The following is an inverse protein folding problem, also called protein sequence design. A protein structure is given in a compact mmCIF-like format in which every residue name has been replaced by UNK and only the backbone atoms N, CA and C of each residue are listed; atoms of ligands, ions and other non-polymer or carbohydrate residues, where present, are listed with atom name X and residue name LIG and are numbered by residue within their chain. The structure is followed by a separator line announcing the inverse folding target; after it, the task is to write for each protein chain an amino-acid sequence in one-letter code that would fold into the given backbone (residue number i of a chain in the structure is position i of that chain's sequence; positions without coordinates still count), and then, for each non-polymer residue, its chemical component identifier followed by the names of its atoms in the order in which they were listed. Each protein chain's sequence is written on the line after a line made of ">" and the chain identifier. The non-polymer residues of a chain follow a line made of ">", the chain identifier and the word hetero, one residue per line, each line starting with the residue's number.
data_IF_050340449203
#
_entry.id   IF_050340449203
#
_cell.length_a   1.000
_cell.length_b   1.000
_cell.length_c   1.000
_cell.angle_alpha   90.00
_cell.angle_beta   90.00
_cell.angle_gamma   90.00
#
_symmetry.space_group_name_H-M   'P 1'
#
loop_
_entity.id
_entity.type
_entity.pdbx_description
1 polymer ?
#
# COMPACT_ATOMS: atom_id res chain seq x y z
N UNK A 1 -9.61 -9.54 -16.65
CA UNK A 1 -10.18 -8.71 -15.40
C UNK A 1 -11.46 -10.12 -15.46
N UNK A 2 -11.45 -10.17 -13.85
CA UNK A 2 -12.64 -11.47 -13.63
C UNK A 2 -13.91 -10.85 -12.78
N UNK A 3 -14.86 -11.14 -13.67
CA UNK A 3 -16.21 -10.72 -13.46
C UNK A 3 -16.65 -11.62 -11.83
N UNK A 4 -15.83 -12.19 -10.97
CA UNK A 4 -15.73 -12.50 -9.92
C UNK A 4 -16.13 -12.27 -8.99
N UNK A 5 -16.78 -10.79 -8.72
CA UNK A 5 -17.40 -9.89 -8.07
C UNK A 5 -18.78 -10.31 -7.77
N UNK A 6 -19.04 -10.31 -8.69
CA UNK A 6 -20.67 -11.13 -8.32
C UNK A 6 -21.24 -12.01 -7.82
N UNK A 7 -20.37 -13.24 -8.18
CA UNK A 7 -20.67 -14.60 -8.00
C UNK A 7 -20.16 -15.61 -6.90
N UNK A 8 -19.59 -15.11 -6.18
CA UNK A 8 -18.69 -16.27 -5.67
C UNK A 8 -18.07 -15.23 -3.82
N UNK A 9 -19.26 -15.18 -3.21
CA UNK A 9 -18.94 -14.23 -1.57
C UNK A 9 -18.02 -14.84 -0.39
N UNK A 10 -18.06 -16.56 -0.83
CA UNK A 10 -16.93 -16.73 -0.20
C UNK A 10 -15.74 -17.28 -0.84
N UNK A 11 -15.16 -16.53 -1.61
CA UNK A 11 -13.74 -16.34 -2.75
C UNK A 11 -13.64 -14.87 -1.83
N UNK A 12 -14.56 -13.77 -1.91
CA UNK A 12 -14.16 -12.52 -1.27
C UNK A 12 -13.58 -12.23 0.33
N UNK A 13 -14.57 -13.37 0.71
CA UNK A 13 -14.52 -13.39 2.37
C UNK A 13 -12.96 -14.12 2.63
N UNK A 14 -12.83 -15.55 1.77
CA UNK A 14 -11.16 -16.05 2.09
C UNK A 14 -10.25 -14.79 1.60
N UNK A 15 -10.45 -14.03 0.91
CA UNK A 15 -9.38 -13.22 0.14
C UNK A 15 -9.49 -11.89 1.33
N UNK A 16 -10.36 -11.58 1.90
CA UNK A 16 -10.51 -10.71 2.66
C UNK A 16 -9.56 -11.37 4.08
N UNK A 17 -10.18 -12.61 4.57
CA UNK A 17 -9.44 -13.01 5.49
C UNK A 17 -7.88 -12.96 5.71
N UNK A 18 -7.68 -13.63 4.33
CA UNK A 18 -5.95 -14.25 3.95
C UNK A 18 -5.11 -12.56 4.18
N UNK A 19 -5.81 -10.88 3.38
CA UNK A 19 -5.38 -9.81 3.49
C UNK A 19 -5.39 -9.33 4.74
N UNK A 20 -6.41 -9.57 4.97
CA UNK A 20 -6.24 -8.75 6.70
C UNK A 20 -5.48 -8.77 7.52
N UNK A 21 -5.82 -10.33 7.80
CA UNK A 21 -4.57 -11.58 8.66
C UNK A 21 -3.08 -11.38 8.21
N UNK A 22 -2.67 -10.78 6.80
CA UNK A 22 -1.58 -10.85 6.71
C UNK A 22 -1.28 -9.16 7.32
N UNK A 23 -1.66 -8.20 7.34
CA UNK A 23 -1.71 -6.77 7.35
C UNK A 23 -1.70 -6.59 8.94
N UNK A 24 -2.90 -7.52 9.16
CA UNK A 24 -2.62 -7.53 11.17
C UNK A 24 -1.54 -7.74 11.44
N UNK A 25 -1.08 -9.28 10.84
CA UNK A 25 0.43 -9.36 11.52
C UNK A 25 1.62 -8.64 11.60
N UNK A 26 1.61 -7.52 10.02
CA UNK A 26 2.47 -6.79 9.92
C UNK A 26 2.41 -5.68 11.01
N UNK A 27 0.91 -5.07 11.13
CA UNK A 27 0.53 -4.05 12.60
C UNK A 27 1.31 -4.47 13.66
N UNK A 28 0.75 -5.81 14.04
CA UNK A 28 1.15 -6.06 15.10
C UNK A 28 2.58 -6.89 15.39
N UNK A 29 2.82 -7.65 14.58
CA UNK A 29 4.22 -7.96 14.90
C UNK A 29 5.62 -7.60 14.59
N UNK A 30 5.27 -6.75 13.72
CA UNK A 30 6.50 -5.67 12.79
C UNK A 30 6.32 -3.87 13.15
N UNK A 31 5.12 -3.95 13.40
CA UNK A 31 4.69 -2.22 13.73
C UNK A 31 4.92 -1.69 15.21
N UNK A 32 3.84 -2.53 15.95
CA UNK A 32 4.05 -2.16 17.47
C UNK A 32 5.18 -2.73 18.00
N UNK A 33 6.19 -3.39 17.58
CA UNK A 33 6.98 -4.21 18.61
C UNK A 33 7.85 -3.32 19.34
N UNK A 34 8.10 -2.41 18.55
CA UNK A 34 8.67 -0.81 19.36
C UNK A 34 7.93 0.20 20.11
N UNK A 35 6.93 0.25 20.10
CA UNK A 35 5.99 1.08 20.84
C UNK A 35 5.70 0.99 22.58
N UNK A 36 6.00 1.70 22.97
CA UNK A 36 6.50 1.71 24.52
C UNK A 36 4.91 2.14 25.17
N UNK A 37 4.05 2.02 24.12
CA UNK A 37 2.68 2.27 25.20
C UNK A 37 2.12 0.99 24.63
N UNK A 38 2.36 -0.06 23.86
CA UNK A 38 1.58 -1.21 23.48
C UNK A 38 2.57 -2.50 24.56
N UNK A 39 2.67 -2.20 25.68
CA UNK A 39 3.55 -3.41 26.43
C UNK A 39 2.36 -4.31 26.85
N UNK A 40 2.23 -5.78 26.91
CA UNK A 40 1.30 -6.74 27.40
C UNK A 40 1.05 -8.06 26.94
N UNK A 41 0.94 -8.59 28.10
CA UNK A 41 0.75 -10.57 27.04
C UNK A 41 0.20 -11.11 26.14
N UNK A 42 -0.83 -10.15 25.55
CA UNK A 42 -0.88 -10.67 24.34
C UNK A 42 0.19 -10.26 23.09
N UNK A 43 1.15 -9.10 23.65
CA UNK A 43 1.99 -9.20 22.35
C UNK A 43 3.39 -10.31 22.70
N UNK A 44 3.35 -10.50 24.12
CA UNK A 44 4.49 -11.55 23.89
C UNK A 44 3.76 -13.17 23.66
N UNK A 45 2.26 -13.37 24.07
CA UNK A 45 2.12 -14.25 23.54
C UNK A 45 2.17 -14.65 21.52
N UNK A 46 1.73 -13.05 20.96
CA UNK A 46 1.88 -12.96 19.49
C UNK A 46 2.90 -13.30 18.78
N UNK A 47 4.13 -12.83 19.95
CA UNK A 47 5.62 -13.11 19.33
C UNK A 47 5.99 -14.20 19.21
N UNK A 48 5.86 -15.24 20.41
CA UNK A 48 5.88 -16.20 20.77
C UNK A 48 5.36 -17.50 19.60
N UNK A 49 4.03 -17.03 19.84
CA UNK A 49 3.27 -18.52 18.93
C UNK A 49 2.36 -17.64 17.11
N UNK A 50 3.93 -17.14 16.64
CA UNK A 50 3.40 -16.53 14.95
C UNK A 50 2.30 -17.32 14.07
N UNK A 51 2.59 -18.60 14.04
CA UNK A 51 1.83 -19.58 13.53
C UNK A 51 0.63 -19.20 13.95
N UNK A 52 0.18 -19.75 15.20
CA UNK A 52 -0.85 -20.03 15.97
C UNK A 52 -1.75 -18.10 15.63
N UNK A 53 -0.97 -17.09 15.93
CA UNK A 53 -1.66 -15.90 15.91
C UNK A 53 -1.83 -15.38 14.47
N UNK A 54 -1.15 -15.98 13.48
CA UNK A 54 -1.67 -15.61 11.88
C UNK A 54 -3.00 -16.88 11.63
N UNK A 55 -2.92 -17.96 11.90
CA UNK A 55 -3.89 -18.96 11.67
C UNK A 55 -5.39 -18.51 12.44
N UNK A 56 -5.26 -18.24 14.04
CA UNK A 56 -6.65 -17.24 14.21
C UNK A 56 -6.77 -16.37 13.74
N UNK A 57 -6.21 -15.40 13.62
CA UNK A 57 -6.49 -14.08 12.88
C UNK A 57 -6.68 -14.37 11.48
N UNK A 58 -6.48 -15.64 10.53
CA UNK A 58 -7.19 -15.69 9.12
C UNK A 58 -8.74 -16.39 9.76
N UNK A 59 -9.24 -16.98 10.43
CA UNK A 59 -10.03 -17.58 10.65
C UNK A 59 -11.23 -16.38 10.99
N UNK A 60 -10.95 -15.48 12.17
CA UNK A 60 -11.55 -14.40 12.38
C UNK A 60 -11.87 -13.66 11.54
N UNK A 61 -10.91 -13.29 10.68
CA UNK A 61 -11.11 -12.82 9.59
C UNK A 61 -11.62 -12.63 8.21
N UNK A 62 -11.87 -14.18 8.35
CA UNK A 62 -12.27 -14.66 7.05
C UNK A 62 -14.12 -15.02 7.51
N UNK A 63 -14.31 -14.89 8.68
CA UNK A 63 -15.87 -14.95 9.68
C UNK A 63 -16.38 -13.43 9.53
N UNK A 64 -15.70 -12.73 9.66
CA UNK A 64 -16.11 -11.44 9.81
C UNK A 64 -15.93 -10.88 8.25
N UNK A 65 -15.29 -11.28 7.61
CA UNK A 65 -15.50 -10.43 6.34
C UNK A 65 -16.33 -11.08 5.40
N UNK A 66 -16.58 -12.32 5.94
CA UNK A 66 -18.05 -13.45 5.15
C UNK A 66 -19.38 -12.51 5.71
N UNK A 67 -19.45 -12.29 7.02
CA UNK A 67 -20.52 -11.63 7.36
C UNK A 67 -20.59 -10.26 7.39
N UNK A 68 -20.11 -9.26 6.96
CA UNK A 68 -19.62 -7.95 6.52
C UNK A 68 -20.25 -7.91 5.16
N UNK A 69 -19.90 -8.73 4.18
CA UNK A 69 -20.35 -9.22 2.81
C UNK A 69 -22.04 -9.87 2.67
N UNK A 70 -22.36 -10.77 3.65
CA UNK A 70 -23.36 -11.20 3.43
C UNK A 70 -24.34 -9.93 4.19
N UNK A 71 -24.25 -9.47 5.57
CA UNK A 71 -25.45 -8.72 6.08
C UNK A 71 -25.18 -7.29 5.64
N UNK A 72 -24.26 -6.70 5.73
CA UNK A 72 -23.94 -5.43 5.32
C UNK A 72 -23.67 -5.25 3.78
N UNK A 73 -23.79 -6.33 3.27
CA UNK A 73 -23.56 -6.04 1.31
C UNK A 73 -21.88 -5.02 0.87
N UNK A 74 -20.79 -4.85 2.29
CA UNK A 74 -20.03 -3.85 1.82
C UNK A 74 -18.96 -4.90 1.49
N UNK A 75 -18.85 -4.12 0.12
CA UNK A 75 -17.44 -4.68 -0.51
C UNK A 75 -16.32 -4.90 0.19
N UNK A 76 -15.73 -6.07 0.14
CA UNK A 76 -14.47 -6.74 1.28
C UNK A 76 -13.19 -6.13 0.55
N UNK A 77 -13.05 -6.04 -0.54
CA UNK A 77 -11.78 -5.53 -1.32
C UNK A 77 -11.52 -3.78 -0.89
N UNK A 78 -12.47 -2.97 -0.72
CA UNK A 78 -12.75 -1.90 -0.27
C UNK A 78 -11.71 -1.78 1.00
N UNK A 79 -12.29 -2.96 1.96
CA UNK A 79 -11.91 -2.44 3.52
C UNK A 79 -10.26 -2.76 3.32
N UNK A 80 -9.78 -3.91 2.60
CA UNK A 80 -8.61 -4.18 2.09
C UNK A 80 -7.89 -3.33 1.77
N UNK A 81 -8.25 -2.31 0.53
CA UNK A 81 -7.43 -1.62 0.46
C UNK A 81 -7.38 -0.21 1.42
N UNK A 82 -8.51 0.10 2.38
CA UNK A 82 -8.09 0.92 3.56
C UNK A 82 -6.91 0.72 4.54
N UNK A 83 -7.21 -0.69 4.41
CA UNK A 83 -6.28 -1.27 5.74
C UNK A 83 -5.14 -1.29 5.41
N UNK A 84 -4.80 -1.74 3.86
CA UNK A 84 -3.68 -1.81 2.92
C UNK A 84 -2.63 -1.03 2.84
N UNK A 85 -3.72 0.23 2.86
CA UNK A 85 -2.85 2.01 2.77
C UNK A 85 -3.04 2.74 3.65
N UNK A 86 -3.86 1.83 5.35
CA UNK A 86 -3.52 2.80 6.52
C UNK A 86 -2.03 1.82 6.93
N UNK A 87 -1.82 0.80 6.88
CA UNK A 87 -0.54 -0.07 7.03
C UNK A 87 0.72 0.22 6.73
N UNK A 88 0.25 0.52 5.16
CA UNK A 88 1.42 1.11 4.46
C UNK A 88 1.98 2.53 4.66
N UNK A 89 0.91 3.00 5.13
CA UNK A 89 1.07 4.81 5.64
C UNK A 89 1.71 4.86 6.49
N UNK A 90 1.44 3.26 7.77
CA UNK A 90 2.05 3.56 9.03
C UNK A 90 3.71 3.66 8.83
N UNK A 91 4.17 2.18 8.10
CA UNK A 91 5.07 1.71 7.72
C UNK A 91 5.86 3.00 7.33
N UNK A 92 5.57 3.89 6.53
CA UNK A 92 6.49 4.76 5.45
C UNK A 92 6.79 5.99 7.00
N UNK A 93 5.80 6.27 7.80
CA UNK A 93 5.33 7.24 8.59
C UNK A 93 6.23 6.80 9.49
N UNK A 94 6.56 5.28 10.23
CA UNK A 94 7.98 5.38 10.86
C UNK A 94 9.09 5.13 10.52
N UNK A 95 9.58 5.29 9.10
CA UNK A 95 10.65 5.25 9.12
C UNK A 95 11.13 6.80 8.45
N UNK A 96 9.96 7.60 8.11
CA UNK A 96 10.25 9.08 7.94
C UNK A 96 10.34 9.81 9.35
N UNK A 97 10.30 9.07 10.71
CA UNK A 97 9.87 9.59 11.67
C UNK A 97 11.49 9.51 11.87
N UNK A 98 11.63 8.29 11.99
CA UNK A 98 13.44 8.15 12.65
C UNK A 98 14.41 8.86 11.93
N UNK A 99 13.67 9.66 10.63
CA UNK A 99 15.15 10.11 9.71
C UNK A 99 14.94 11.47 9.58
N UNK A 100 13.44 11.99 10.25
CA UNK A 100 13.47 13.70 10.07
C UNK A 100 13.25 13.89 11.89
N UNK A 101 12.37 13.11 12.43
CA UNK A 101 12.13 13.80 14.03
C UNK A 101 13.50 12.59 14.48
N UNK A 102 13.66 11.78 14.77
CA UNK A 102 14.84 11.11 15.45
C UNK A 102 16.19 11.53 15.56
N UNK A 103 16.84 11.74 14.89
CA UNK A 103 18.14 12.20 14.50
C UNK A 103 17.97 14.14 15.29
N UNK A 104 17.04 14.98 15.23
CA UNK A 104 16.50 16.10 15.87
C UNK A 104 16.36 15.56 17.51
N UNK A 105 15.84 14.96 17.51
CA UNK A 105 15.73 14.30 19.06
C UNK A 105 17.15 13.93 19.90
N UNK A 106 17.10 12.91 19.12
CA UNK A 106 18.72 12.64 19.25
C UNK A 106 19.85 13.46 19.59
N UNK A 107 19.58 14.44 18.93
CA UNK A 107 20.54 15.69 19.01
C UNK A 107 20.12 16.18 20.52
N UNK A 108 19.06 16.65 20.63
CA UNK A 108 18.31 17.57 21.81
C UNK A 108 18.36 16.55 22.97
N UNK A 109 18.49 15.33 22.89
CA UNK A 109 18.48 14.57 24.30
C UNK A 109 20.06 14.48 24.64
N UNK A 110 21.01 14.27 23.62
CA UNK A 110 22.22 14.24 23.70
C UNK A 110 22.85 15.56 24.58
N UNK A 111 22.58 16.82 24.06
CA UNK A 111 22.33 18.22 24.45
C UNK A 111 22.27 18.23 26.25
N UNK A 112 20.68 17.77 26.54
CA UNK A 112 20.50 17.75 27.74
C UNK A 112 21.28 17.14 28.52
N UNK A 113 21.72 15.91 28.11
CA UNK A 113 22.28 14.57 28.86
C UNK A 113 23.74 15.64 29.62
N UNK A 114 24.37 16.11 28.17
CA UNK A 114 25.96 16.63 28.36
C UNK A 114 25.67 17.75 29.14
N UNK A 115 24.60 18.75 29.40
CA UNK A 115 24.44 20.01 30.13
C UNK A 115 24.60 20.09 31.38
N UNK A 116 23.22 18.32 31.53
CA UNK A 116 23.27 17.93 33.07
C UNK A 116 25.02 16.93 33.91
N UNK A 117 25.23 16.65 32.85
CA UNK A 117 26.88 15.85 33.26
C UNK A 117 28.07 17.10 34.12
N UNK A 118 27.59 18.44 33.42
CA UNK A 118 28.36 19.49 34.37
C UNK A 118 29.96 19.07 33.18
N UNK A 119 30.34 18.45 32.80
CA UNK A 119 31.92 18.00 31.66
C UNK A 119 31.86 18.67 31.01
N UNK A 120 33.21 18.96 30.51
CA UNK A 120 33.37 19.63 29.38
C UNK A 120 32.79 18.55 28.36
N UNK A 121 32.53 19.43 26.91
CA UNK A 121 32.28 18.83 25.60
C UNK A 121 33.03 17.89 24.78
N UNK A 122 34.44 18.57 25.18
CA UNK A 122 36.11 17.39 24.44
C UNK A 122 36.12 16.18 25.58
N UNK A 123 35.52 15.97 26.79
CA UNK A 123 35.75 14.45 27.35
C UNK A 123 34.63 13.89 27.70
N UNK A 124 33.44 14.60 27.19
CA UNK A 124 31.85 13.86 26.91
C UNK A 124 31.49 12.50 26.39
N UNK A 125 32.08 11.29 26.62
CA UNK A 125 31.18 10.35 25.89
C UNK A 125 29.67 9.67 25.76
N UNK A 126 29.61 9.92 24.38
CA UNK A 126 28.01 9.76 23.65
C UNK A 126 27.53 8.66 24.18
N UNK A 127 27.89 7.87 25.27
CA UNK A 127 27.48 6.12 25.23
C UNK A 127 26.35 5.95 26.02
N UNK A 128 25.47 6.98 26.33
CA UNK A 128 24.26 7.03 26.80
C UNK A 128 23.32 6.98 25.63
N UNK A 129 23.45 7.40 24.19
CA UNK A 129 23.12 7.08 23.00
C UNK A 129 23.25 5.75 22.84
N UNK A 130 24.41 4.70 22.74
CA UNK A 130 24.37 3.66 22.76
C UNK A 130 22.78 2.94 22.91
N UNK A 131 22.27 3.26 24.16
CA UNK A 131 20.86 2.78 24.87
C UNK A 131 19.81 3.16 23.99
N UNK A 132 18.33 2.24 23.98
CA UNK A 132 17.32 3.80 23.43
C UNK A 132 16.99 4.66 24.75
N UNK A 133 16.82 5.82 23.43
CA UNK A 133 17.19 7.21 24.08
C UNK A 133 15.26 7.19 24.16
N UNK A 134 14.40 7.26 25.34
CA UNK A 134 12.94 7.68 25.50
C UNK A 134 13.17 9.22 25.01
N UNK A 135 12.31 9.42 23.62
CA UNK A 135 11.43 10.23 23.30
C UNK A 135 10.26 10.80 23.61
N UNK A 136 10.35 12.45 24.17
CA UNK A 136 9.65 13.12 24.69
C UNK A 136 7.93 12.97 23.79
N UNK A 137 7.14 12.25 24.24
CA UNK A 137 5.74 11.85 23.32
C UNK A 137 5.14 13.33 22.88
N UNK A 138 5.36 14.18 23.87
CA UNK A 138 4.78 15.76 23.13
C UNK A 138 5.36 16.24 22.27
N UNK A 139 6.61 16.15 21.69
CA UNK A 139 7.71 16.41 20.92
C UNK A 139 7.50 15.73 19.53
N UNK A 140 7.07 14.18 19.54
CA UNK A 140 6.60 13.73 18.81
C UNK A 140 5.26 14.21 17.97
N UNK A 141 3.95 14.33 19.23
CA UNK A 141 2.93 14.72 18.86
C UNK A 141 2.69 15.81 17.66
N UNK A 142 3.38 17.21 18.59
CA UNK A 142 4.33 18.27 18.03
C UNK A 142 4.35 18.31 16.23
N UNK A 143 5.47 17.48 16.02
CA UNK A 143 6.38 16.97 15.07
C UNK A 143 5.25 16.18 13.84
N UNK A 144 4.35 15.10 14.23
CA UNK A 144 3.73 14.99 13.88
C UNK A 144 2.46 15.69 13.30
N UNK A 145 1.90 15.93 14.03
CA UNK A 145 1.34 17.48 13.82
C UNK A 145 1.48 18.69 12.50
N UNK A 146 2.87 18.83 12.72
CA UNK A 146 3.07 20.02 11.72
C UNK A 146 3.63 19.09 10.24
N UNK A 147 3.67 17.91 10.66
CA UNK A 147 4.07 16.76 9.20
C UNK A 147 2.34 16.79 8.70
N UNK A 148 1.32 16.69 9.30
CA UNK A 148 -0.22 16.04 8.55
C UNK A 148 -0.35 17.67 8.23
N UNK A 149 -0.18 18.41 8.97
CA UNK A 149 -0.48 20.02 8.25
C UNK A 149 0.13 20.47 7.25
N UNK A 150 1.40 20.00 6.98
CA UNK A 150 2.13 20.73 6.04
C UNK A 150 1.91 19.30 4.93
N UNK A 151 1.62 18.13 4.75
CA UNK A 151 0.85 17.50 3.57
C UNK A 151 -0.35 17.53 3.28
N UNK A 152 -0.92 17.89 3.98
CA UNK A 152 -2.42 18.36 3.92
C UNK A 152 -2.96 19.61 3.02
N UNK A 153 -1.81 20.32 3.65
CA UNK A 153 -1.85 22.15 2.42
C UNK A 153 -1.04 22.12 1.05
N UNK A 154 -0.14 20.65 1.03
CA UNK A 154 0.52 20.64 0.33
C UNK A 154 0.30 20.38 -1.35
N UNK A 155 0.52 21.35 -2.11
CA UNK A 155 0.11 21.33 -3.60
C UNK A 155 1.04 20.17 -4.35
N UNK A 156 2.33 19.27 -3.96
CA UNK A 156 2.96 18.80 -4.10
C UNK A 156 2.24 17.37 -3.66
N UNK A 157 2.36 16.52 -2.84
CA UNK A 157 1.28 15.72 -2.03
C UNK A 157 0.18 15.90 -2.80
N UNK A 158 -0.97 16.79 -2.98
CA UNK A 158 -2.10 16.39 -3.85
C UNK A 158 -1.89 16.16 -5.47
N UNK A 159 -0.70 16.68 -6.23
CA UNK A 159 -0.70 16.01 -7.51
C UNK A 159 0.21 14.62 -7.45
N UNK A 160 1.02 14.55 -6.47
CA UNK A 160 1.15 13.29 -6.43
C UNK A 160 0.06 12.25 -6.25
N UNK A 161 -1.18 12.41 -5.40
CA UNK A 161 -2.38 11.39 -5.13
C UNK A 161 -2.88 11.63 -6.39
N UNK A 162 -3.61 12.64 -6.80
CA UNK A 162 -4.33 13.16 -8.74
C UNK A 162 -3.11 11.92 -9.44
N UNK A 163 -1.59 11.57 -9.64
CA UNK A 163 -1.65 11.07 -10.55
C UNK A 163 -1.23 9.43 -10.43
N UNK A 164 -1.49 8.93 -8.65
CA UNK A 164 -1.28 7.88 -8.50
C UNK A 164 -3.47 7.28 -8.98
N UNK A 165 -4.12 8.21 -8.35
CA UNK A 165 -5.48 7.89 -8.83
C UNK A 165 -5.60 8.15 -10.62
N UNK A 166 -5.27 8.48 -10.87
CA UNK A 166 -5.26 8.51 -12.77
C UNK A 166 -4.82 7.34 -13.32
N UNK A 167 -3.32 6.60 -12.83
CA UNK A 167 -3.05 5.52 -13.05
C UNK A 167 -3.64 4.36 -12.93
N UNK A 168 -4.18 4.70 -11.77
CA UNK A 168 -5.35 3.32 -11.58
C UNK A 168 -6.62 3.59 -12.24
N UNK A 169 -6.57 4.06 -12.73
CA UNK A 169 -8.37 4.30 -13.37
C UNK A 169 -8.30 2.85 -14.73
N UNK A 170 -9.24 2.50 -14.84
CA UNK A 170 -10.17 1.43 -16.22
C UNK A 170 -10.44 2.52 -17.11
N UNK A 171 -11.05 3.56 -16.84
CA UNK A 171 -11.52 4.38 -17.95
C UNK A 171 -10.58 4.97 -19.36
N UNK A 172 -10.91 4.64 -20.21
CA UNK A 172 -10.47 5.81 -21.42
C UNK A 172 -10.47 6.87 -21.24
N UNK A 173 -9.66 7.65 -20.26
CA UNK A 173 -9.31 8.81 -19.56
C UNK A 173 -8.47 9.37 -20.37
N UNK A 174 -8.19 11.16 -20.75
CA UNK A 174 -7.20 12.00 -21.41
C UNK A 174 -6.04 11.57 -21.03
N UNK A 175 -5.38 11.25 -21.86
CA UNK A 175 -3.69 10.76 -22.34
C UNK A 175 -2.95 11.95 -21.31
N UNK A 176 -2.81 11.47 -20.20
CA UNK A 176 -1.65 12.72 -19.51
C UNK A 176 -0.42 13.18 -19.95
N UNK A 177 0.07 12.25 -20.48
CA UNK A 177 1.42 12.36 -20.87
C UNK A 177 0.91 12.48 -22.90
N UNK A 178 1.50 14.11 -23.52
CA UNK A 178 1.51 13.93 -24.93
C UNK A 178 2.59 12.81 -25.61
N UNK A 179 2.42 11.74 -26.64
CA UNK A 179 3.26 11.36 -27.25
C UNK A 179 4.59 11.77 -28.06
N UNK A 180 5.17 11.01 -27.21
CA UNK A 180 6.88 11.68 -27.96
C UNK A 180 7.63 11.45 -29.22
N UNK A 181 8.12 12.30 -29.90
CA UNK A 181 8.67 12.02 -31.42
C UNK A 181 8.71 10.26 -31.32
N UNK A 182 10.50 10.21 -30.32
CA UNK A 182 10.59 8.74 -30.46
C UNK A 182 9.32 7.56 -30.08
N UNK A 183 8.72 8.44 -29.09
CA UNK A 183 7.62 6.95 -28.96
C UNK A 183 6.53 6.53 -29.99
N UNK A 184 6.17 7.56 -31.61
CA UNK A 184 5.65 8.18 -32.20
C UNK A 184 6.44 7.07 -33.52
N UNK A 185 7.96 7.18 -33.74
CA UNK A 185 8.55 6.79 -34.09
C UNK A 185 8.65 5.01 -34.19
N UNK A 186 8.54 4.49 -32.49
CA UNK A 186 8.47 3.23 -32.15
C UNK A 186 7.27 2.62 -32.42
N UNK A 187 6.72 3.34 -32.21
CA UNK A 187 4.65 2.75 -32.46
C UNK A 187 4.92 2.62 -33.74
N UNK A 188 5.42 3.28 -34.76
CA UNK A 188 5.32 3.75 -36.16
C UNK A 188 5.82 2.44 -36.75
N UNK A 189 7.05 1.98 -36.37
CA UNK A 189 8.01 0.80 -36.62
C UNK A 189 7.32 -0.50 -36.08
N UNK A 190 6.56 -0.28 -34.76
CA UNK A 190 6.05 -1.61 -34.70
C UNK A 190 5.01 -2.10 -35.57
N UNK A 191 4.04 -1.12 -35.72
CA UNK A 191 2.77 -1.59 -36.40
C UNK A 191 3.64 -1.74 -37.85
N UNK A 192 4.97 -1.05 -38.54
CA UNK A 192 5.17 -1.77 -40.04
C UNK A 192 5.67 -3.26 -39.49
N UNK A 193 6.10 -3.18 -38.61
CA UNK A 193 6.91 -4.88 -38.58
C UNK A 193 5.99 -5.82 -38.77
N UNK A 194 4.57 -5.51 -37.52
CA UNK A 194 3.34 -6.47 -37.71
C UNK A 194 2.81 -6.34 -38.81
N UNK A 195 2.60 -5.62 -39.60
CA UNK A 195 2.04 -5.62 -41.12
C UNK A 195 2.73 -6.69 -41.72
N UNK A 196 4.19 -6.46 -41.48
CA UNK A 196 4.91 -7.33 -42.62
C UNK A 196 4.81 -8.65 -42.20
N UNK A 197 4.98 -8.54 -40.72
CA UNK A 197 5.31 -10.35 -40.51
C UNK A 197 3.56 -11.12 -40.70
N UNK A 198 2.13 -10.13 -40.92
CA UNK A 198 0.85 -11.13 -41.17
C UNK A 198 0.78 -10.90 -42.40
N UNK A 199 1.80 -10.38 -43.03
CA UNK A 199 1.80 -10.65 -44.93
C UNK A 199 2.11 -11.62 -44.79
N UNK A 200 3.25 -12.34 -44.18
CA UNK A 200 4.04 -13.57 -44.59
C UNK A 200 2.95 -14.84 -44.10
N UNK A 201 2.30 -14.13 -42.90
CA UNK A 201 1.85 -15.41 -42.16
C UNK A 201 0.83 -16.22 -43.11
N UNK A 202 0.81 -16.89 -42.75
CA UNK A 202 -1.00 -18.22 -43.26
C UNK A 202 -1.98 -17.64 -42.78
N UNK A 203 -2.99 -17.44 -43.43
CA UNK A 203 -3.97 -16.99 -42.90
C UNK A 203 -4.52 -17.81 -41.92
N UNK A 204 -4.66 -19.25 -41.65
CA UNK A 204 -5.44 -19.95 -40.33
C UNK A 204 -4.88 -19.32 -39.25
N UNK A 205 -2.94 -19.02 -39.17
CA UNK A 205 -2.22 -18.45 -38.40
C UNK A 205 -2.92 -17.00 -37.57
N UNK A 206 -3.19 -16.06 -38.67
CA UNK A 206 -3.51 -14.76 -38.66
C UNK A 206 -4.89 -14.65 -38.18
N UNK A 207 -5.69 -15.38 -38.63
CA UNK A 207 -7.14 -15.66 -37.63
C UNK A 207 -6.74 -16.40 -36.18
N UNK A 208 -6.09 -17.19 -36.33
CA UNK A 208 -6.04 -17.42 -34.85
C UNK A 208 -5.52 -16.35 -33.78
N UNK A 209 -4.26 -15.71 -34.52
CA UNK A 209 -3.30 -14.74 -33.63
C UNK A 209 -4.54 -13.20 -33.58
N UNK A 210 -5.38 -12.76 -34.63
CA UNK A 210 -6.87 -11.71 -34.66
C UNK A 210 -7.97 -12.47 -33.15
N UNK A 211 -8.42 -13.77 -33.72
CA UNK A 211 -8.84 -13.92 -32.02
C UNK A 211 -8.88 -14.17 -30.90
N UNK A 212 -7.17 -14.31 -30.64
CA UNK A 212 -6.60 -13.99 -29.48
C UNK A 212 -6.84 -12.82 -29.33
N UNK A 213 -5.92 -11.51 -29.61
CA UNK A 213 -6.28 -9.78 -29.63
C UNK A 213 -7.68 -9.10 -29.95
N UNK A 214 -8.70 -10.34 -30.06
CA UNK A 214 -10.21 -9.28 -30.48
C UNK A 214 -10.64 -8.49 -29.16
N UNK A 215 -10.27 -7.69 -29.13
CA UNK A 215 -10.60 -6.42 -27.69
C UNK A 215 -12.44 -6.95 -27.74
N UNK A 216 -12.71 -7.81 -26.48
CA UNK A 216 -13.95 -7.96 -26.09
C UNK A 216 -14.90 -6.72 -26.31
N UNK A 217 -15.57 -6.13 -27.12
CA UNK A 217 -15.93 -5.24 -27.29
C UNK A 217 -17.42 -5.69 -26.67
N UNK A 218 -16.97 -5.08 -25.29
CA UNK A 218 -18.30 -5.45 -23.79
C UNK A 218 -18.97 -4.52 -24.66
N UNK A 219 -20.62 -5.03 -25.39
CA UNK A 219 -21.52 -4.47 -25.19
C UNK A 219 -21.80 -2.95 -24.86
N UNK A 220 -21.89 -1.80 -25.45
CA UNK A 220 -22.10 -0.60 -24.99
C UNK A 220 -23.16 -0.44 -23.13
N UNK A 221 -24.05 -2.04 -23.20
CA UNK A 221 -25.23 -1.59 -21.99
C UNK A 221 -23.50 -2.11 -20.61
N UNK A 222 -22.71 -2.93 -20.99
CA UNK A 222 -22.10 -3.21 -19.48
C UNK A 222 -20.98 -2.20 -19.49
N UNK A 223 -20.76 -0.73 -19.89
CA UNK A 223 -19.85 0.10 -20.26
C UNK A 223 -20.34 0.90 -18.83
N UNK A 224 -21.35 0.73 -18.12
CA UNK A 224 -22.43 1.52 -17.43
C UNK A 224 -21.99 1.07 -15.87
N UNK A 225 -21.71 -0.18 -15.80
CA UNK A 225 -21.69 -1.23 -14.56
C UNK A 225 -20.10 -1.79 -14.40
N UNK A 226 -19.19 -0.67 -15.17
CA UNK A 226 -17.46 -1.30 -14.86
C UNK A 226 -17.74 -0.11 -13.37
N UNK A 227 -16.44 -0.46 -12.80
CA UNK A 227 -16.02 0.43 -11.68
C UNK A 227 -15.38 1.21 -12.06
N UNK A 228 -14.87 2.31 -11.59
CA UNK A 228 -14.28 3.61 -12.09
C UNK A 228 -13.09 2.40 -11.77
N UNK A 229 -12.49 1.99 -11.16
CA UNK A 229 -11.26 1.26 -10.11
C UNK A 229 -10.95 -0.13 -10.33
N UNK A 230 -10.26 -1.14 -10.95
CA UNK A 230 -10.23 -2.47 -10.74
C UNK A 230 -9.72 -2.69 -8.91
N UNK A 231 -10.78 -2.83 -7.96
CA UNK A 231 -10.42 -3.25 -6.82
C UNK A 231 -10.01 -4.05 -6.40
N UNK A 232 -10.01 -5.11 -6.81
CA UNK A 232 -9.27 -6.61 -6.58
C UNK A 232 -8.04 -6.37 -6.85
N UNK A 233 -7.47 -5.81 -8.10
CA UNK A 233 -6.22 -5.68 -8.34
C UNK A 233 -5.58 -4.54 -7.44
N UNK A 234 -6.31 -3.42 -7.20
CA UNK A 234 -5.58 -2.40 -6.18
C UNK A 234 -5.37 -2.78 -4.54
N UNK A 235 -6.80 -4.23 -4.05
CA UNK A 235 -6.70 -4.67 -3.02
C UNK A 235 -5.34 -5.56 -2.69
N UNK A 236 -4.90 -6.67 -3.95
CA UNK A 236 -3.97 -7.49 -3.99
C UNK A 236 -2.69 -6.64 -4.10
N UNK A 237 -2.65 -5.26 -4.69
CA UNK A 237 -1.03 -5.00 -4.74
C UNK A 237 -0.73 -3.85 -3.17
N UNK A 238 -2.14 -3.86 -2.92
CA UNK A 238 -1.56 -3.36 -1.31
C UNK A 238 -2.06 -4.28 -0.41
N UNK A 239 -2.00 -5.73 -0.41
CA UNK A 239 -1.24 -6.45 0.56
C UNK A 239 -0.24 -6.81 0.72
N UNK A 240 0.12 -6.87 -0.90
CA UNK A 240 1.45 -7.23 -0.98
C UNK A 240 2.37 -6.03 -0.68
N UNK A 241 1.64 -5.04 -0.91
CA UNK A 241 2.83 -3.62 -0.77
C UNK A 241 2.86 -3.38 0.87
N UNK A 242 1.84 -3.69 1.99
CA UNK A 242 1.84 -3.58 3.11
C UNK A 242 2.30 -4.82 4.25
N UNK A 243 2.61 -5.95 4.10
CA UNK A 243 3.86 -6.80 4.19
C UNK A 243 4.78 -7.24 4.37
#
# INVERSE_FOLDING_TARGET
>A
TFHYEKKAKWVAALFGGVAIAAITYFIIIKGLKSATFVEGAFLDWANNNVWQFIGLSFVVWSIVSYALEAFFKINIYIIVIVLGTFALAMAFAGNDLVNFIGVPMAAYNSYTIWEASGELASQFTMESLAEKVPTQPMLLLLAGGVMILTLWFSKKARRVVKTSVDLSRQDEGAERFKPNTVSRLLVRGAIQLNYAVMKILPKSTQKYMDSRFVKRTHTRVAAIDLPAFDLVRAAVNLMIASV
#
